data_IF_542834465892
#
_entry.id   IF_542834465892
#
_cell.length_a   1.000
_cell.length_b   1.000
_cell.length_c   1.000
_cell.angle_alpha   90.00
_cell.angle_beta   90.00
_cell.angle_gamma   90.00
#
_symmetry.space_group_name_H-M   'P 1'
#
loop_
_entity.id
_entity.type
_entity.pdbx_description
1 polymer ?
#
# COMPACT_ATOMS: atom_id res chain seq x y z
N UNK A 1 47.33 30.28 1.60
CA UNK A 1 46.14 30.92 1.62
C UNK A 1 45.27 29.68 2.93
N UNK A 2 44.41 30.73 3.47
CA UNK A 2 43.85 30.18 5.26
C UNK A 2 42.16 30.16 4.54
N UNK A 3 41.42 29.28 5.44
CA UNK A 3 39.86 28.90 5.00
C UNK A 3 39.46 30.22 4.70
N UNK A 4 39.16 30.89 5.44
CA UNK A 4 38.43 32.21 5.16
C UNK A 4 38.40 32.29 3.86
N UNK A 5 39.89 32.84 3.30
CA UNK A 5 39.92 33.59 2.24
C UNK A 5 39.35 32.94 1.29
N UNK A 6 39.27 31.45 1.21
CA UNK A 6 38.80 30.35 -0.13
C UNK A 6 37.59 30.30 0.39
N UNK A 7 36.66 30.42 1.25
CA UNK A 7 35.63 30.70 1.41
C UNK A 7 34.69 31.99 0.78
N UNK A 8 35.69 33.09 0.96
CA UNK A 8 35.33 34.55 0.72
C UNK A 8 35.15 34.55 -0.89
N UNK A 9 36.35 33.36 -2.30
CA UNK A 9 36.69 33.86 -3.30
C UNK A 9 35.16 32.52 -3.59
N UNK A 10 35.11 31.54 -3.06
CA UNK A 10 34.07 30.54 -3.54
C UNK A 10 32.68 31.20 -3.46
N UNK A 11 32.59 32.24 -2.26
CA UNK A 11 30.90 32.99 -2.57
C UNK A 11 31.09 33.60 -3.76
N UNK A 12 31.85 34.72 -3.39
CA UNK A 12 32.13 35.75 -5.12
C UNK A 12 32.02 34.74 -6.38
N UNK A 13 32.29 33.47 -6.42
CA UNK A 13 32.00 32.66 -7.30
C UNK A 13 30.93 32.49 -7.35
N UNK A 14 30.21 31.99 -6.83
CA UNK A 14 28.71 31.76 -6.66
C UNK A 14 28.50 32.65 -6.90
N UNK A 15 27.51 34.08 -6.45
CA UNK A 15 27.54 35.57 -6.32
C UNK A 15 27.49 35.60 -8.35
N UNK A 16 28.70 35.51 -8.81
CA UNK A 16 29.14 35.91 -10.18
C UNK A 16 28.39 34.87 -11.30
N UNK A 17 28.54 33.41 -10.57
CA UNK A 17 27.90 32.48 -11.29
C UNK A 17 26.67 32.61 -11.54
N UNK A 18 25.62 32.36 -10.31
CA UNK A 18 24.10 32.93 -10.79
C UNK A 18 23.69 34.10 -10.61
N UNK A 19 24.38 35.44 -10.31
CA UNK A 19 24.24 36.71 -11.20
C UNK A 19 24.49 36.75 -12.25
N UNK A 20 25.36 36.15 -13.11
CA UNK A 20 25.59 36.45 -15.21
C UNK A 20 24.46 35.26 -15.46
N UNK A 21 24.60 33.78 -15.05
CA UNK A 21 23.07 33.52 -15.41
C UNK A 21 21.69 33.75 -15.49
N UNK A 22 21.43 34.58 -14.01
CA UNK A 22 20.12 35.11 -13.93
C UNK A 22 20.24 36.33 -15.15
N UNK A 23 21.32 37.25 -15.37
CA UNK A 23 21.35 38.32 -16.41
C UNK A 23 20.86 38.15 -17.60
N UNK A 24 21.85 36.81 -18.15
CA UNK A 24 21.88 35.78 -19.41
C UNK A 24 20.33 35.56 -19.51
N UNK A 25 19.63 34.96 -19.14
CA UNK A 25 18.76 34.44 -19.23
C UNK A 25 17.60 35.44 -19.31
N UNK A 26 17.50 36.72 -18.32
CA UNK A 26 16.74 38.04 -18.80
C UNK A 26 16.78 38.53 -19.95
N UNK A 27 18.00 38.72 -20.93
CA UNK A 27 18.38 38.80 -22.28
C UNK A 27 18.36 38.15 -23.26
N UNK A 28 17.98 36.56 -23.29
CA UNK A 28 17.58 35.42 -24.11
C UNK A 28 16.04 35.03 -24.13
N UNK A 29 15.64 34.97 -22.66
CA UNK A 29 14.35 34.42 -22.76
C UNK A 29 13.74 35.37 -23.39
N UNK A 30 12.42 35.39 -24.02
CA UNK A 30 11.41 35.90 -24.66
C UNK A 30 10.03 36.58 -23.91
N UNK A 31 9.86 37.85 -24.22
CA UNK A 31 8.68 37.73 -22.74
C UNK A 31 7.42 37.04 -22.83
N UNK A 32 7.41 35.91 -23.93
CA UNK A 32 6.20 35.11 -24.62
C UNK A 32 6.34 33.99 -23.45
N UNK A 33 7.54 33.63 -23.23
CA UNK A 33 8.14 32.41 -22.08
C UNK A 33 7.50 32.60 -20.79
N UNK A 34 7.78 33.96 -20.21
CA UNK A 34 7.38 34.68 -18.75
C UNK A 34 6.19 34.33 -19.03
N UNK A 35 5.48 35.25 -19.84
CA UNK A 35 4.11 35.11 -19.74
C UNK A 35 3.08 33.53 -20.23
N UNK A 36 3.64 32.62 -20.53
CA UNK A 36 3.31 31.67 -20.61
C UNK A 36 3.17 30.67 -19.36
N UNK A 37 4.89 30.70 -18.74
CA UNK A 37 4.96 30.42 -17.43
C UNK A 37 4.46 30.79 -16.71
N UNK A 38 3.54 32.27 -16.47
CA UNK A 38 3.03 33.07 -15.56
C UNK A 38 1.46 32.59 -15.72
N UNK A 39 1.43 31.85 -17.17
CA UNK A 39 0.22 31.72 -17.17
C UNK A 39 -0.11 30.26 -16.75
N UNK A 40 0.87 29.21 -16.78
CA UNK A 40 0.81 27.84 -16.43
C UNK A 40 1.00 27.98 -15.00
N UNK A 41 1.28 29.39 -13.68
CA UNK A 41 1.67 29.15 -12.96
C UNK A 41 0.09 29.53 -12.17
N UNK A 42 -0.84 30.21 -13.09
CA UNK A 42 -1.93 31.37 -12.67
C UNK A 42 -3.08 30.44 -12.90
N UNK A 43 -3.07 29.31 -13.74
CA UNK A 43 -3.81 27.84 -14.08
C UNK A 43 -3.91 27.13 -12.82
N UNK A 44 -2.52 27.26 -11.95
CA UNK A 44 -2.81 26.93 -10.34
C UNK A 44 -3.54 27.91 -9.80
N UNK A 45 -3.91 28.91 -9.54
CA UNK A 45 -5.05 29.64 -8.99
C UNK A 45 -6.12 29.07 -8.92
N UNK A 46 -7.25 27.96 -8.30
CA UNK A 46 -8.71 28.64 -8.43
C UNK A 46 -8.73 29.98 -7.75
N UNK A 47 -9.70 30.69 -9.23
CA UNK A 47 -10.78 31.50 -9.06
C UNK A 47 -11.59 31.36 -9.20
N UNK A 48 -13.17 31.07 -7.87
CA UNK A 48 -13.90 30.49 -8.14
C UNK A 48 -14.96 30.88 -9.05
N UNK A 49 -15.45 29.81 -9.79
CA UNK A 49 -16.67 29.65 -10.78
C UNK A 49 -16.76 28.46 -10.65
N UNK A 50 -18.36 28.14 -9.82
CA UNK A 50 -19.03 27.43 -9.77
C UNK A 50 -19.19 25.91 -11.16
N UNK A 51 -18.92 25.43 -11.23
CA UNK A 51 -19.70 23.83 -12.22
C UNK A 51 -19.30 22.84 -10.91
N UNK A 52 -20.85 22.27 -10.24
CA UNK A 52 -20.59 21.47 -9.57
C UNK A 52 -20.25 19.74 -10.05
N UNK A 53 -20.34 19.86 -10.96
CA UNK A 53 -19.76 18.47 -11.48
C UNK A 53 -18.48 17.91 -11.49
N UNK A 54 -17.52 19.62 -11.61
CA UNK A 54 -15.96 19.08 -11.78
C UNK A 54 -15.50 19.06 -10.47
N UNK A 55 -15.95 19.63 -9.23
CA UNK A 55 -15.53 20.08 -7.88
C UNK A 55 -15.55 18.19 -6.83
N UNK A 56 -16.39 17.70 -7.70
CA UNK A 56 -16.78 16.11 -6.93
C UNK A 56 -15.87 15.20 -7.43
N UNK A 57 -15.63 15.54 -8.62
CA UNK A 57 -14.26 14.42 -9.05
C UNK A 57 -12.52 14.54 -9.01
N UNK A 58 -12.60 15.93 -8.63
CA UNK A 58 -11.35 16.43 -8.29
C UNK A 58 -10.93 16.20 -6.60
N UNK A 59 -12.26 16.46 -5.92
CA UNK A 59 -12.13 16.44 -4.70
C UNK A 59 -12.38 14.88 -4.06
N UNK A 60 -12.83 14.31 -5.16
CA UNK A 60 -12.70 12.53 -5.18
C UNK A 60 -11.72 11.67 -5.55
N UNK A 61 -10.99 12.47 -6.24
CA UNK A 61 -9.51 12.46 -6.85
C UNK A 61 -8.09 12.02 -5.88
N UNK A 62 -8.38 13.78 -5.32
CA UNK A 62 -7.61 13.79 -4.10
C UNK A 62 -7.83 13.44 -2.26
N UNK A 63 -8.86 13.16 -2.36
CA UNK A 63 -9.66 12.33 -0.93
C UNK A 63 -9.08 10.56 -1.13
N UNK A 64 -8.98 10.36 -2.64
CA UNK A 64 -8.76 8.77 -2.60
C UNK A 64 -6.91 8.63 -2.92
N UNK A 65 -6.41 9.92 -3.25
CA UNK A 65 -5.01 9.87 -2.68
C UNK A 65 -4.70 10.33 -1.63
N UNK A 66 -5.23 10.73 -0.73
CA UNK A 66 -5.15 10.72 0.76
C UNK A 66 -5.26 9.72 1.88
N UNK A 67 -6.50 8.65 1.54
CA UNK A 67 -6.75 7.31 1.83
C UNK A 67 -5.96 6.42 1.20
N UNK A 68 -5.16 6.38 0.56
CA UNK A 68 -3.98 4.97 0.09
C UNK A 68 -3.24 4.70 1.21
N UNK A 69 -3.64 3.83 1.86
CA UNK A 69 -2.34 3.41 2.96
C UNK A 69 -1.23 2.70 2.01
N UNK A 70 -0.30 2.44 2.49
CA UNK A 70 0.74 1.70 2.60
C UNK A 70 2.00 2.21 0.95
N UNK A 71 1.58 3.25 1.00
CA UNK A 71 2.87 4.11 -0.20
C UNK A 71 3.74 4.79 0.64
N UNK A 72 3.84 5.01 1.38
CA UNK A 72 4.55 6.17 2.63
C UNK A 72 6.03 5.48 3.18
N UNK A 73 6.73 6.31 2.68
CA UNK A 73 7.91 5.72 3.79
C UNK A 73 7.73 6.34 5.10
N UNK A 74 7.10 7.36 5.19
CA UNK A 74 6.48 7.71 6.37
C UNK A 74 5.31 8.45 6.35
N UNK A 75 4.71 8.46 7.69
CA UNK A 75 3.40 8.96 7.62
C UNK A 75 3.22 9.64 9.48
N UNK A 76 2.56 10.65 9.40
CA UNK A 76 2.11 11.30 10.74
C UNK A 76 3.42 11.23 11.82
N UNK A 77 5.07 11.67 11.11
CA UNK A 77 6.33 11.87 11.93
C UNK A 77 6.82 10.44 11.99
N UNK A 78 6.18 9.60 11.57
CA UNK A 78 7.01 8.02 12.05
C UNK A 78 7.55 7.33 10.56
N UNK A 79 8.40 6.76 10.48
CA UNK A 79 9.93 6.63 9.56
C UNK A 79 9.67 4.97 9.62
N UNK A 80 9.55 4.37 8.05
CA UNK A 80 10.41 2.58 8.26
C UNK A 80 11.98 3.23 8.18
N UNK A 81 12.74 2.68 8.92
CA UNK A 81 14.22 2.56 8.38
C UNK A 81 14.25 1.83 7.21
N UNK A 82 15.58 1.81 6.42
CA UNK A 82 16.40 0.89 6.00
C UNK A 82 15.88 -0.30 6.53
N UNK A 83 15.26 -1.39 5.35
CA UNK A 83 15.23 -2.99 5.58
C UNK A 83 16.83 -3.27 5.07
N UNK A 84 17.22 -3.67 6.33
CA UNK A 84 18.59 -4.80 5.91
C UNK A 84 17.89 -6.07 6.34
N UNK A 85 18.02 -6.86 4.90
CA UNK A 85 18.07 -8.33 4.35
C UNK A 85 19.54 -9.26 3.69
N UNK A 86 19.26 -10.41 3.51
CA UNK A 86 20.07 -10.90 2.27
C UNK A 86 20.16 -10.34 1.33
N UNK A 87 20.91 -9.91 0.20
CA UNK A 87 21.02 -9.17 -0.57
C UNK A 87 20.93 -10.15 -1.95
N UNK A 88 20.96 -11.46 -1.93
CA UNK A 88 20.34 -12.25 -2.77
C UNK A 88 19.74 -13.97 -2.63
N UNK A 89 19.09 -14.15 -3.30
CA UNK A 89 18.17 -15.80 -2.92
C UNK A 89 19.49 -16.98 -2.50
N UNK A 90 18.43 -17.51 -1.89
CA UNK A 90 19.24 -18.46 -1.62
C UNK A 90 20.41 -18.56 -0.29
N UNK A 91 20.20 -17.09 0.09
CA UNK A 91 21.42 -16.89 1.48
C UNK A 91 20.17 -16.42 2.78
N UNK A 92 20.38 -17.52 3.97
CA UNK A 92 19.75 -17.34 5.41
C UNK A 92 20.54 -16.40 5.45
N UNK A 93 19.58 -15.44 6.34
CA UNK A 93 19.91 -14.07 7.09
C UNK A 93 19.21 -14.15 8.32
N UNK A 94 19.13 -12.27 8.50
CA UNK A 94 17.58 -11.80 9.50
C UNK A 94 17.75 -10.89 8.14
N UNK A 95 15.93 -10.66 8.51
CA UNK A 95 15.18 -9.18 7.56
C UNK A 95 15.82 -8.06 8.91
N UNK A 96 15.66 -7.38 9.20
CA UNK A 96 15.92 -6.38 10.47
C UNK A 96 15.14 -4.70 10.08
N UNK A 97 14.55 -4.29 10.76
CA UNK A 97 14.59 -2.54 10.44
C UNK A 97 13.90 -1.81 12.08
N UNK A 98 13.48 -0.57 12.03
CA UNK A 98 12.92 -0.02 13.12
C UNK A 98 12.14 0.88 12.62
N UNK A 99 10.91 1.33 13.58
CA UNK A 99 10.10 2.23 13.23
C UNK A 99 10.80 3.20 14.10
N UNK A 100 10.75 4.59 13.19
CA UNK A 100 11.43 5.52 14.20
C UNK A 100 10.12 7.01 14.10
N UNK A 101 10.15 7.74 15.59
CA UNK A 101 9.56 8.58 16.08
C UNK A 101 9.99 9.98 14.87
N UNK A 102 9.02 11.16 15.22
CA UNK A 102 9.59 12.13 14.58
C UNK A 102 10.93 12.67 15.15
N UNK A 103 11.20 12.65 16.21
CA UNK A 103 12.72 12.89 16.43
C UNK A 103 14.02 11.81 15.93
N UNK A 104 13.59 10.63 15.30
CA UNK A 104 14.30 9.51 15.02
C UNK A 104 14.77 8.95 16.14
N UNK A 105 13.74 8.58 17.48
CA UNK A 105 13.81 7.49 18.52
C UNK A 105 13.14 6.54 17.67
N UNK A 106 13.76 5.47 17.88
CA UNK A 106 13.05 3.88 17.72
C UNK A 106 11.91 3.95 18.68
N UNK A 107 11.09 3.22 18.18
CA UNK A 107 9.44 3.23 18.58
C UNK A 107 9.59 1.66 19.27
N UNK A 108 9.63 1.76 20.65
CA UNK A 108 9.47 0.17 21.82
C UNK A 108 8.31 0.21 21.76
N UNK A 109 7.33 1.29 22.14
CA UNK A 109 5.88 0.76 22.60
C UNK A 109 4.53 0.96 21.81
N UNK A 110 3.91 -0.43 21.90
CA UNK A 110 3.20 -0.36 20.98
C UNK A 110 1.73 -0.60 21.11
N UNK A 111 0.46 -0.70 21.17
CA UNK A 111 -0.59 -1.25 21.05
C UNK A 111 -1.26 -2.49 19.91
N UNK A 112 -1.32 -3.93 20.75
CA UNK A 112 -1.73 -5.05 19.86
C UNK A 112 -2.88 -5.06 19.43
N UNK A 113 -2.47 -5.27 18.12
CA UNK A 113 -3.90 -5.36 17.50
C UNK A 113 -3.92 -6.99 16.64
N UNK A 114 -4.95 -7.85 16.17
CA UNK A 114 -5.05 -9.00 15.90
C UNK A 114 -3.77 -10.08 16.52
N UNK A 115 -3.93 -9.77 18.20
CA UNK A 115 -2.39 -10.53 18.51
C UNK A 115 -1.17 -10.36 18.20
N UNK A 116 -0.90 -9.16 17.63
CA UNK A 116 0.50 -8.99 17.21
C UNK A 116 0.76 -7.44 17.47
N UNK A 117 1.96 -6.81 17.61
CA UNK A 117 2.36 -5.53 17.99
C UNK A 117 2.81 -5.03 16.36
N UNK A 118 3.27 -6.02 15.46
CA UNK A 118 3.48 -5.46 14.17
C UNK A 118 2.99 -6.57 13.39
N UNK A 119 2.24 -6.29 11.94
CA UNK A 119 2.28 -7.15 10.93
C UNK A 119 2.76 -6.48 10.17
N UNK A 120 4.25 -7.88 9.00
CA UNK A 120 5.08 -7.68 8.16
C UNK A 120 4.74 -7.94 7.24
N UNK A 121 4.08 -7.37 5.98
CA UNK A 121 4.18 -7.84 4.92
C UNK A 121 5.41 -8.05 3.70
N UNK A 122 5.53 -8.87 3.37
CA UNK A 122 6.37 -8.92 2.07
C UNK A 122 6.09 -9.84 0.54
N UNK A 123 5.74 -8.78 -0.21
CA UNK A 123 5.75 -9.10 -1.39
C UNK A 123 6.32 -8.50 -2.38
N UNK A 124 6.59 -9.40 -3.98
CA UNK A 124 7.47 -9.11 -4.92
C UNK A 124 6.45 -7.81 -5.94
N UNK A 125 7.19 -7.23 -6.61
CA UNK A 125 6.32 -6.08 -7.54
C UNK A 125 5.38 -6.49 -8.13
N UNK A 126 5.30 -8.10 -8.63
CA UNK A 126 4.31 -8.83 -9.59
C UNK A 126 3.36 -8.98 -8.94
N UNK A 127 3.05 -9.24 -7.21
CA UNK A 127 2.00 -8.86 -7.18
C UNK A 127 2.44 -11.03 -6.70
N UNK A 128 3.72 -11.71 -6.76
CA UNK A 128 3.86 -12.82 -6.00
C UNK A 128 4.65 -13.31 -5.26
N UNK A 129 4.79 -14.08 -4.27
CA UNK A 129 5.66 -14.90 -2.95
C UNK A 129 5.45 -13.66 -2.10
N UNK A 130 3.69 -13.72 -1.61
CA UNK A 130 3.68 -12.89 -0.91
C UNK A 130 4.00 -13.68 0.70
N UNK A 131 3.93 -13.56 1.66
CA UNK A 131 4.60 -13.25 2.95
C UNK A 131 4.12 -12.46 4.17
N UNK A 132 2.92 -13.34 4.98
CA UNK A 132 2.75 -12.22 6.15
C UNK A 132 3.38 -12.93 7.26
N UNK A 133 3.84 -12.55 8.02
CA UNK A 133 4.81 -12.57 8.75
C UNK A 133 5.72 -11.60 10.27
N UNK A 134 5.47 -11.77 11.18
CA UNK A 134 5.90 -11.57 12.52
C UNK A 134 6.72 -11.18 13.24
N UNK A 135 7.80 -10.28 12.98
CA UNK A 135 9.10 -10.34 13.57
C UNK A 135 8.90 -10.34 15.35
N UNK A 136 10.26 -10.18 15.72
CA UNK A 136 10.28 -9.56 17.23
C UNK A 136 10.85 -8.19 17.37
N UNK A 137 10.55 -7.79 18.45
CA UNK A 137 11.34 -6.67 19.03
C UNK A 137 11.86 -6.79 19.79
N UNK A 138 13.66 -5.88 19.23
CA UNK A 138 13.81 -6.07 20.55
C UNK A 138 13.91 -4.65 21.26
N UNK A 139 12.81 -4.43 22.59
CA UNK A 139 13.00 -3.54 23.35
C UNK A 139 14.09 -2.52 23.96
N UNK A 140 15.14 -3.39 23.80
CA UNK A 140 16.70 -2.14 24.25
C UNK A 140 16.73 -1.68 22.93
N UNK A 141 16.52 -1.89 21.50
CA UNK A 141 16.95 -1.35 20.18
C UNK A 141 16.14 -0.73 19.70
N UNK A 142 14.59 -1.17 19.91
CA UNK A 142 13.93 -0.92 18.90
C UNK A 142 13.59 -1.48 17.66
N UNK A 143 14.58 -2.52 17.51
CA UNK A 143 14.97 -3.50 16.22
C UNK A 143 13.68 -4.26 16.26
N UNK A 144 12.87 -4.89 15.05
CA UNK A 144 12.31 -5.77 14.50
C UNK A 144 13.08 -6.62 14.20
N UNK A 145 12.99 -7.43 14.17
CA UNK A 145 13.92 -8.68 13.30
C UNK A 145 13.18 -10.26 13.26
N UNK A 146 13.68 -10.80 12.34
CA UNK A 146 13.31 -12.48 12.08
C UNK A 146 14.33 -13.13 11.40
N UNK A 147 14.78 -14.35 11.24
CA UNK A 147 15.00 -14.87 10.19
C UNK A 147 14.42 -15.08 8.94
N UNK A 148 15.33 -15.07 8.13
CA UNK A 148 14.77 -14.45 6.81
C UNK A 148 15.76 -14.79 5.72
N UNK A 149 15.03 -15.73 4.49
CA UNK A 149 15.68 -16.32 3.37
C UNK A 149 15.40 -15.53 1.91
N UNK A 150 15.56 -15.46 1.15
CA UNK A 150 14.52 -15.07 -0.41
C UNK A 150 14.49 -16.23 -1.55
N UNK A 151 13.59 -16.82 -1.53
CA UNK A 151 13.57 -17.86 -2.42
C UNK A 151 13.39 -17.38 -4.28
N UNK A 152 13.12 -16.14 -4.21
CA UNK A 152 13.63 -15.46 -5.76
C UNK A 152 13.77 -14.72 -5.65
N UNK A 153 14.58 -13.89 -6.98
CA UNK A 153 15.19 -12.37 -7.22
C UNK A 153 13.74 -11.29 -7.64
N UNK A 154 14.38 -10.01 -7.79
CA UNK A 154 13.42 -9.19 -7.93
C UNK A 154 12.95 -7.96 -6.72
N UNK A 155 11.86 -6.93 -7.54
CA UNK A 155 12.14 -6.19 -6.40
C UNK A 155 10.77 -6.52 -5.59
N UNK A 156 11.01 -6.61 -4.01
CA UNK A 156 9.97 -7.24 -3.10
C UNK A 156 9.91 -5.50 -2.73
N UNK A 157 8.49 -5.38 -2.04
CA UNK A 157 7.85 -4.38 -1.20
C UNK A 157 7.25 -4.72 0.14
N UNK A 158 7.88 -3.93 1.48
CA UNK A 158 8.04 -4.75 2.72
C UNK A 158 6.78 -3.40 3.28
N UNK A 159 5.51 -4.13 3.94
CA UNK A 159 4.83 -3.51 4.48
C UNK A 159 4.93 -3.34 5.91
N UNK A 160 4.72 -2.30 6.96
CA UNK A 160 4.99 -2.68 8.50
C UNK A 160 3.64 -1.92 8.51
N UNK A 161 2.39 -2.83 9.19
CA UNK A 161 1.80 -2.65 9.88
C UNK A 161 1.51 -2.46 11.59
N UNK A 162 1.50 -1.29 11.98
CA UNK A 162 1.43 -1.18 13.51
C UNK A 162 0.28 -0.13 14.20
N UNK A 163 0.29 -0.11 15.43
CA UNK A 163 -0.16 1.04 16.01
C UNK A 163 0.65 1.58 17.35
N UNK A 164 1.02 2.86 17.37
CA UNK A 164 2.01 2.86 18.25
C UNK A 164 1.36 3.09 19.43
N UNK A 165 2.37 2.95 21.12
CA UNK A 165 1.00 3.27 21.70
C UNK A 165 0.57 4.23 22.54
N UNK A 166 -0.53 4.70 22.29
CA UNK A 166 -0.92 6.19 23.16
C UNK A 166 -2.15 6.16 22.94
N UNK A 167 -3.25 7.22 23.98
CA UNK A 167 -4.30 7.48 23.25
C UNK A 167 -4.92 7.81 22.00
N UNK A 168 -5.82 7.10 21.39
CA UNK A 168 -6.16 7.79 20.24
C UNK A 168 -5.32 7.39 19.11
N UNK A 169 -4.29 6.59 19.80
CA UNK A 169 -3.29 6.55 18.44
C UNK A 169 -3.43 6.12 17.00
N UNK A 170 -3.18 6.42 15.42
CA UNK A 170 -4.01 5.74 14.70
C UNK A 170 -2.66 4.20 14.37
N UNK A 171 -3.99 3.48 13.96
CA UNK A 171 -3.30 2.63 12.92
C UNK A 171 -2.28 3.31 11.41
N UNK A 172 -0.86 2.52 11.28
CA UNK A 172 -0.23 2.93 10.46
C UNK A 172 0.40 2.13 9.50
N UNK A 173 0.53 2.11 8.42
CA UNK A 173 1.24 1.17 7.43
C UNK A 173 2.13 1.99 6.84
N UNK A 174 3.30 1.63 6.94
CA UNK A 174 4.68 2.42 6.20
C UNK A 174 5.33 1.49 5.50
N UNK A 175 5.93 1.73 4.38
CA UNK A 175 6.48 0.66 3.50
C UNK A 175 7.96 1.07 3.10
N UNK A 176 8.67 0.15 2.74
CA UNK A 176 9.75 0.05 1.96
C UNK A 176 10.18 -0.70 0.87
N UNK A 177 11.05 -0.42 0.00
CA UNK A 177 11.06 -1.56 -1.38
C UNK A 177 12.55 -1.94 -0.97
N UNK A 178 12.81 -3.32 -1.34
CA UNK A 178 14.03 -4.36 -1.25
C UNK A 178 14.38 -4.80 -2.53
N UNK A 179 16.05 -4.96 -2.68
CA UNK A 179 16.28 -5.22 -3.73
C UNK A 179 17.04 -6.72 -3.77
N UNK A 180 16.30 -7.73 -4.34
CA UNK A 180 16.91 -9.21 -3.86
C UNK A 180 17.80 -9.40 -5.45
N UNK A 181 19.10 -9.26 -5.39
CA UNK A 181 19.86 -9.84 -6.70
C UNK A 181 19.56 -11.45 -7.10
N UNK A 182 19.24 -11.38 -8.32
CA UNK A 182 19.60 -13.16 -8.71
C UNK A 182 19.01 -12.48 -10.47
N UNK A 183 18.15 -14.26 -10.76
CA UNK A 183 17.52 -14.09 -12.14
C UNK A 183 16.42 -13.55 -11.93
N UNK A 184 15.31 -12.88 -12.20
CA UNK A 184 14.03 -11.98 -12.31
C UNK A 184 13.35 -12.86 -13.77
N UNK A 185 12.24 -13.34 -12.68
CA UNK A 185 11.28 -13.89 -14.59
C UNK A 185 10.06 -13.26 -13.85
N UNK A 186 9.11 -12.34 -14.48
CA UNK A 186 8.31 -11.61 -13.75
C UNK A 186 7.17 -12.49 -14.49
N UNK A 187 6.42 -12.74 -13.40
CA UNK A 187 4.78 -13.77 -13.48
C UNK A 187 4.08 -12.57 -13.83
N UNK A 188 3.30 -12.93 -14.88
CA UNK A 188 2.34 -12.18 -15.25
C UNK A 188 0.54 -12.18 -14.59
N UNK A 189 0.22 -11.95 -14.06
CA UNK A 189 -0.78 -12.71 -12.58
C UNK A 189 -2.31 -12.52 -13.87
N UNK A 190 -3.16 -13.71 -13.91
CA UNK A 190 -4.06 -13.58 -14.79
C UNK A 190 -5.29 -13.58 -13.39
N UNK A 191 -6.56 -13.18 -13.65
CA UNK A 191 -7.70 -13.16 -13.00
C UNK A 191 -7.84 -14.59 -12.33
N UNK A 192 -8.11 -14.90 -11.24
CA UNK A 192 -8.70 -15.60 -10.49
C UNK A 192 -9.45 -15.69 -9.29
N UNK A 193 -10.75 -16.72 -8.99
CA UNK A 193 -11.73 -16.19 -8.51
C UNK A 193 -11.55 -18.10 -7.72
N UNK A 194 -10.55 -18.73 -7.61
CA UNK A 194 -10.23 -19.74 -7.06
C UNK A 194 -9.25 -20.05 -7.13
N UNK A 195 -8.52 -20.19 -5.93
CA UNK A 195 -6.92 -20.67 -5.01
C UNK A 195 -6.94 -22.11 -4.68
N UNK A 196 -5.83 -22.64 -5.01
CA UNK A 196 -5.38 -24.46 -4.42
C UNK A 196 -3.89 -23.85 -3.54
N UNK A 197 -3.90 -23.96 -2.31
CA UNK A 197 -3.35 -24.01 -1.68
C UNK A 197 -3.10 -25.93 -0.63
N UNK A 198 -2.31 -26.89 -1.20
CA UNK A 198 -2.24 -27.85 -0.88
C UNK A 198 -3.66 -28.71 -0.85
N UNK A 199 -3.99 -29.25 -0.38
CA UNK A 199 -5.02 -29.97 0.21
C UNK A 199 -6.60 -29.18 -0.10
N UNK A 200 -6.28 -27.77 0.53
CA UNK A 200 -7.59 -26.66 0.16
C UNK A 200 -7.89 -26.48 -1.18
N UNK A 201 -9.10 -25.99 -1.41
CA UNK A 201 -9.60 -25.15 -2.46
C UNK A 201 -10.22 -23.99 -2.31
N UNK A 202 -9.97 -22.86 -1.98
CA UNK A 202 -10.44 -21.89 -1.56
C UNK A 202 -11.40 -20.81 -2.68
N UNK A 203 -12.69 -20.66 -2.69
CA UNK A 203 -12.92 -19.84 -3.67
C UNK A 203 -13.28 -18.26 -3.37
N UNK A 204 -13.39 -17.30 -4.20
CA UNK A 204 -13.81 -16.13 -3.65
C UNK A 204 -15.07 -15.38 -4.64
N UNK A 205 -16.22 -15.65 -3.61
CA UNK A 205 -17.40 -14.97 -4.44
C UNK A 205 -17.70 -13.53 -3.71
N UNK A 206 -18.52 -12.85 -4.95
CA UNK A 206 -17.75 -10.88 -5.24
C UNK A 206 -17.35 -10.39 -5.94
N UNK A 207 -17.50 -9.56 -6.14
CA UNK A 207 -16.95 -8.55 -7.22
C UNK A 207 -16.58 -6.95 -7.04
N UNK A 208 -15.15 -6.72 -6.77
CA UNK A 208 -14.69 -5.18 -6.31
C UNK A 208 -15.35 -3.90 -8.06
N UNK A 209 -15.81 -2.85 -7.13
CA UNK A 209 -15.99 -1.67 -7.87
C UNK A 209 -15.30 -0.35 -7.41
N UNK A 210 -14.95 0.27 -8.33
CA UNK A 210 -14.08 1.22 -7.59
C UNK A 210 -14.98 2.40 -6.87
N UNK A 211 -14.29 2.73 -5.53
CA UNK A 211 -15.36 3.71 -5.13
C UNK A 211 -16.34 2.98 -4.11
N UNK A 212 -16.36 1.43 -4.31
CA UNK A 212 -17.86 1.09 -3.64
C UNK A 212 -17.62 0.02 -2.94
N UNK A 213 -17.81 -0.05 -1.14
CA UNK A 213 -17.65 -1.14 -0.68
C UNK A 213 -18.86 -2.19 -1.06
N UNK A 214 -17.69 -3.37 -1.00
CA UNK A 214 -18.47 -4.71 -1.45
C UNK A 214 -18.25 -5.59 -0.58
N UNK A 215 -18.89 -6.61 -0.35
CA UNK A 215 -18.63 -7.81 0.12
C UNK A 215 -18.15 -9.03 -0.24
N UNK A 216 -17.26 -9.68 0.00
CA UNK A 216 -16.21 -10.71 -0.66
C UNK A 216 -16.89 -11.95 0.17
N UNK A 217 -16.95 -13.07 -0.27
CA UNK A 217 -17.51 -14.50 0.65
C UNK A 217 -16.14 -15.53 0.29
N UNK A 218 -15.12 -15.67 0.49
CA UNK A 218 -14.34 -16.92 1.15
C UNK A 218 -14.49 -17.85 1.35
N UNK A 219 -14.98 -19.15 0.66
CA UNK A 219 -15.55 -20.54 0.98
C UNK A 219 -14.26 -21.65 1.31
N UNK A 220 -13.97 -22.15 2.15
CA UNK A 220 -12.66 -23.21 2.09
C UNK A 220 -13.37 -24.64 2.28
N UNK A 221 -12.74 -25.24 1.52
CA UNK A 221 -12.81 -26.47 0.93
C UNK A 221 -11.44 -27.43 1.08
N UNK A 222 -11.46 -28.78 1.48
CA UNK A 222 -10.57 -29.69 1.74
C UNK A 222 -10.92 -31.18 1.25
N UNK A 223 -10.29 -31.11 -0.22
CA UNK A 223 -10.59 -32.33 -0.84
C UNK A 223 -12.29 -32.49 -1.59
N UNK A 224 -12.47 -31.11 -1.85
CA UNK A 224 -14.13 -31.26 -2.50
C UNK A 224 -15.54 -31.09 -1.01
N UNK A 225 -15.34 -31.04 0.31
CA UNK A 225 -15.62 -30.77 1.09
C UNK A 225 -15.45 -29.88 2.04
N UNK A 226 -16.67 -28.90 2.23
CA UNK A 226 -16.77 -27.85 3.22
C UNK A 226 -15.65 -28.06 4.35
N UNK A 227 -14.53 -27.23 4.55
CA UNK A 227 -14.20 -26.93 6.47
C UNK A 227 -15.39 -26.26 7.22
N UNK A 228 -15.27 -26.66 8.10
CA UNK A 228 -16.16 -26.04 8.94
C UNK A 228 -15.52 -26.18 10.45
N UNK A 229 -14.05 -26.72 10.71
CA UNK A 229 -13.17 -26.27 11.49
C UNK A 229 -11.83 -25.15 11.23
N UNK A 230 -12.10 -23.97 10.97
CA UNK A 230 -11.76 -23.08 10.80
C UNK A 230 -11.26 -22.52 11.98
N UNK A 231 -9.95 -22.55 12.51
CA UNK A 231 -9.49 -21.94 13.50
C UNK A 231 -9.13 -20.65 13.54
N UNK A 232 -9.44 -19.79 15.00
CA UNK A 232 -9.01 -18.37 15.08
C UNK A 232 -7.18 -18.34 14.91
N UNK A 233 -7.24 -17.16 14.01
CA UNK A 233 -6.10 -16.83 13.72
C UNK A 233 -5.38 -15.57 14.06
N UNK A 234 -4.63 -14.65 14.69
CA UNK A 234 -4.41 -13.13 14.60
C UNK A 234 -5.71 -12.62 15.06
N UNK A 235 -6.54 -13.52 16.08
CA UNK A 235 -8.14 -12.70 16.49
C UNK A 235 -8.57 -13.13 15.32
N UNK A 236 -8.84 -13.79 14.09
CA UNK A 236 -10.01 -14.14 13.49
C UNK A 236 -9.87 -15.25 13.08
N UNK A 237 -11.03 -15.90 12.02
CA UNK A 237 -11.02 -17.10 11.55
C UNK A 237 -10.55 -16.81 9.93
N UNK A 238 -9.79 -16.06 9.56
CA UNK A 238 -9.12 -15.21 8.72
C UNK A 238 -8.39 -13.47 8.41
N UNK A 239 -7.42 -13.65 7.66
CA UNK A 239 -6.91 -11.90 7.34
C UNK A 239 -6.67 -11.95 5.97
N UNK A 240 -7.33 -10.95 5.31
CA UNK A 240 -7.86 -10.89 4.16
C UNK A 240 -6.27 -9.69 3.52
N UNK A 241 -5.59 -9.18 2.96
CA UNK A 241 -4.97 -8.49 2.46
C UNK A 241 -5.04 -8.09 1.00
N UNK A 242 -5.82 -7.06 0.51
CA UNK A 242 -5.73 -6.64 -0.63
C UNK A 242 -4.85 -5.45 -1.22
N UNK A 243 -4.27 -5.74 -2.36
CA UNK A 243 -2.95 -4.63 -2.65
C UNK A 243 -3.08 -4.64 -4.30
N UNK A 244 -3.04 -2.98 -4.58
CA UNK A 244 -3.20 -2.37 -6.08
C UNK A 244 -2.52 -2.95 -6.86
N UNK A 245 -2.25 -3.62 -8.23
CA UNK A 245 -1.15 -3.68 -9.43
C UNK A 245 -0.90 -2.23 -9.36
N UNK A 246 0.41 -2.91 -10.08
CA UNK A 246 1.46 -2.02 -10.23
C UNK A 246 1.87 -1.26 -9.10
N UNK A 247 1.43 -0.36 -8.22
CA UNK A 247 1.83 0.22 -7.33
C UNK A 247 2.38 -0.55 -5.63
N UNK A 248 1.41 -1.53 -5.51
CA UNK A 248 1.12 -2.58 -4.53
C UNK A 248 0.34 -1.67 -3.13
N UNK A 249 -0.71 -0.46 -3.72
CA UNK A 249 -1.38 0.46 -2.76
C UNK A 249 -2.51 -0.15 -1.63
N UNK A 250 -1.86 -0.21 -0.47
CA UNK A 250 -2.95 -1.40 0.23
C UNK A 250 -4.80 -0.99 0.35
N UNK A 251 -5.22 -1.63 0.18
CA UNK A 251 -6.74 -1.72 -0.21
C UNK A 251 -7.48 -1.82 1.32
N UNK A 252 -8.53 -0.97 1.54
CA UNK A 252 -9.12 -0.95 3.14
C UNK A 252 -10.09 -2.21 2.86
N UNK A 253 -10.02 -3.29 3.53
CA UNK A 253 -10.72 -4.27 4.20
C UNK A 253 -10.90 -4.52 5.80
N UNK A 254 -12.38 -5.08 5.67
CA UNK A 254 -12.93 -5.25 7.18
C UNK A 254 -13.35 -6.63 7.09
N UNK A 255 -12.78 -7.61 7.96
CA UNK A 255 -13.61 -9.06 8.22
C UNK A 255 -14.66 -9.00 9.10
N UNK A 256 -16.01 -9.47 8.65
CA UNK A 256 -17.28 -9.21 9.53
C UNK A 256 -17.32 -10.63 9.97
N UNK A 257 -17.93 -10.53 10.75
CA UNK A 257 -18.20 -11.39 12.09
C UNK A 257 -18.19 -10.76 13.69
N UNK A 258 -17.79 -11.69 14.49
CA UNK A 258 -17.19 -11.31 15.86
C UNK A 258 -16.11 -11.54 16.31
N UNK A 259 -15.64 -11.16 16.75
CA UNK A 259 -14.24 -11.86 17.41
C UNK A 259 -14.32 -12.75 18.28
N UNK A 260 -13.88 -14.18 17.77
CA UNK A 260 -13.55 -15.23 17.93
C UNK A 260 -13.37 -15.94 19.84
N UNK A 261 -14.24 -16.81 20.30
CA UNK A 261 -13.80 -17.06 21.80
C UNK A 261 -12.66 -18.05 21.57
N UNK A 262 -12.06 -18.41 22.39
CA UNK A 262 -11.01 -19.49 22.40
C UNK A 262 -11.58 -21.02 22.80
N UNK A 263 -10.66 -21.03 20.94
CA UNK A 263 -11.55 -22.62 20.83
C UNK A 263 -12.75 -22.78 20.49
N UNK A 264 -13.48 -21.96 19.84
CA UNK A 264 -14.22 -21.91 18.89
C UNK A 264 -13.97 -21.65 17.46
N UNK A 265 -14.59 -22.15 16.53
CA UNK A 265 -14.52 -22.82 15.27
C UNK A 265 -15.69 -22.60 14.19
N UNK A 266 -15.24 -21.61 12.86
CA UNK A 266 -16.04 -21.39 11.77
C UNK A 266 -15.79 -22.41 10.69
N UNK A 267 -16.41 -21.37 9.67
CA UNK A 267 -16.47 -22.12 8.57
C UNK A 267 -17.57 -23.02 8.05
N UNK A 268 -17.89 -22.36 6.45
CA UNK A 268 -16.79 -22.87 5.29
C UNK A 268 -16.75 -21.17 5.10
N UNK A 269 -17.60 -20.11 5.52
CA UNK A 269 -17.33 -18.98 4.62
C UNK A 269 -16.38 -18.18 6.06
N UNK A 270 -15.64 -17.28 5.18
CA UNK A 270 -15.34 -16.15 5.44
C UNK A 270 -15.55 -14.92 5.15
N UNK A 271 -16.32 -14.02 5.26
CA UNK A 271 -16.57 -12.78 4.72
C UNK A 271 -16.09 -11.19 4.88
N UNK A 272 -15.32 -10.79 4.26
CA UNK A 272 -15.10 -9.10 4.19
C UNK A 272 -15.98 -8.50 3.43
N UNK A 273 -15.98 -7.37 3.52
CA UNK A 273 -16.17 -5.88 3.16
C UNK A 273 -15.11 -5.18 3.04
N UNK A 274 -14.64 -5.01 1.78
CA UNK A 274 -13.61 -4.15 0.40
C UNK A 274 -14.01 -3.02 -0.07
N UNK A 275 -13.51 -2.30 0.09
CA UNK A 275 -13.33 -1.47 -1.00
C UNK A 275 -12.22 -1.07 -1.91
N UNK A 276 -12.45 -1.24 -2.95
CA UNK A 276 -11.44 -0.51 -4.00
C UNK A 276 -11.74 1.08 -4.63
N UNK A 277 -10.14 1.73 -4.38
CA UNK A 277 -10.23 2.95 -4.49
C UNK A 277 -10.17 3.39 -5.88
N UNK A 278 -9.66 2.51 -6.94
CA UNK A 278 -9.85 2.97 -8.23
C UNK A 278 -10.13 1.78 -9.15
N UNK A 279 -10.82 1.59 -10.23
CA UNK A 279 -11.00 0.28 -10.92
C UNK A 279 -9.39 -0.20 -11.71
N UNK A 280 -9.04 -1.34 -11.84
CA UNK A 280 -7.93 -2.07 -12.35
C UNK A 280 -7.50 -3.61 -11.33
N UNK A 281 -6.73 -3.91 -10.82
CA UNK A 281 -6.39 -5.19 -10.81
C UNK A 281 -5.89 -4.91 -9.31
N UNK A 282 -6.42 -6.14 -8.90
CA UNK A 282 -5.93 -6.24 -7.20
C UNK A 282 -5.39 -7.66 -6.88
N UNK A 283 -4.56 -8.25 -6.25
CA UNK A 283 -3.78 -9.08 -5.39
C UNK A 283 -4.57 -9.71 -3.88
N UNK A 284 -5.42 -10.55 -4.21
CA UNK A 284 -5.85 -10.67 -2.54
C UNK A 284 -5.20 -11.96 -1.75
N UNK A 285 -4.82 -12.13 -0.62
CA UNK A 285 -4.23 -12.68 0.04
C UNK A 285 -4.77 -13.19 0.85
N UNK A 286 -5.68 -14.25 1.45
CA UNK A 286 -6.18 -14.68 2.89
C UNK A 286 -5.72 -15.73 3.24
N UNK A 287 -5.04 -15.51 4.51
CA UNK A 287 -4.64 -16.04 5.61
C UNK A 287 -5.78 -16.64 5.96
N UNK A 288 -5.60 -17.99 6.41
CA UNK A 288 -6.71 -18.94 7.32
C UNK A 288 -6.06 -19.99 8.06
N UNK A 289 -6.38 -20.74 9.00
CA UNK A 289 -6.13 -21.92 9.91
C UNK A 289 -6.79 -22.67 10.00
N UNK A 290 -6.47 -24.07 9.40
CA UNK A 290 -6.75 -25.26 10.03
C UNK A 290 -6.03 -26.19 10.48
N UNK A 291 -5.83 -27.43 11.58
CA UNK A 291 -5.30 -28.27 12.16
C UNK A 291 -3.78 -27.54 12.45
N UNK A 292 -3.79 -26.45 13.16
CA UNK A 292 -2.51 -25.54 13.69
C UNK A 292 -1.88 -25.22 12.82
N UNK A 293 -1.82 -25.18 11.04
CA UNK A 293 -1.11 -24.58 10.45
C UNK A 293 -1.94 -23.52 9.46
N UNK A 294 -0.84 -22.22 9.65
CA UNK A 294 -1.73 -21.13 8.14
C UNK A 294 -1.81 -21.49 6.98
N UNK A 295 -2.12 -21.10 6.10
CA UNK A 295 -2.33 -21.31 4.66
C UNK A 295 -2.84 -19.93 4.23
N UNK A 296 -2.31 -19.23 3.15
CA UNK A 296 -2.50 -18.45 2.45
C UNK A 296 -2.78 -18.82 1.02
N UNK A 297 -4.22 -18.27 0.59
CA UNK A 297 -4.90 -18.10 -0.72
C UNK A 297 -4.73 -17.08 -1.07
N UNK A 298 -4.10 -17.48 -2.51
CA UNK A 298 -3.82 -15.97 -3.21
C UNK A 298 -4.50 -15.55 -4.74
N UNK A 299 -5.26 -14.31 -5.19
CA UNK A 299 -6.66 -14.24 -5.67
C UNK A 299 -6.06 -12.82 -6.52
N UNK A 300 -6.70 -13.12 -7.98
CA UNK A 300 -6.61 -12.29 -8.97
C UNK A 300 -7.69 -11.70 -8.86
N UNK A 301 -7.95 -10.30 -8.75
CA UNK A 301 -9.50 -9.59 -9.04
C UNK A 301 -9.37 -8.57 -9.72
N UNK A 302 -10.18 -8.14 -11.16
CA UNK A 302 -10.40 -6.86 -11.46
C UNK A 302 -11.70 -5.92 -11.05
N UNK A 303 -11.26 -4.86 -10.17
CA UNK A 303 -12.47 -3.98 -9.88
C UNK A 303 -12.98 -3.14 -11.29
N UNK A 304 -14.58 -2.94 -11.43
CA UNK A 304 -14.68 -2.21 -12.78
C UNK A 304 -14.58 -0.87 -12.15
N UNK A 305 -14.94 -0.26 -12.98
CA UNK A 305 -15.42 1.44 -13.04
C UNK A 305 -16.38 1.36 -12.16
N UNK A 306 -16.86 2.21 -11.16
CA UNK A 306 -17.97 2.68 -10.97
C UNK A 306 -19.41 3.10 -12.10
N UNK A 307 -20.21 3.17 -11.86
CA UNK A 307 -21.32 3.50 -13.05
C UNK A 307 -21.51 5.29 -12.34
N UNK A 308 -20.64 6.16 -13.08
CA UNK A 308 -21.03 7.19 -12.77
C UNK A 308 -20.21 8.27 -13.72
N UNK A 309 -20.12 7.35 -15.22
CA UNK A 309 -20.35 8.11 -17.02
C UNK A 309 -21.36 7.30 -17.59
N UNK A 310 -22.87 6.96 -16.71
CA UNK A 310 -23.30 6.59 -17.95
C UNK A 310 -24.16 8.51 -18.30
N UNK A 311 -23.27 8.46 -19.39
CA UNK A 311 -23.76 9.76 -20.46
C UNK A 311 -25.22 9.63 -20.90
N UNK A 312 -25.91 10.32 -20.34
CA UNK A 312 -27.41 11.12 -20.55
C UNK A 312 -27.40 11.15 -21.86
N UNK A 313 -27.26 10.50 -23.24
CA UNK A 313 -27.76 10.91 -24.56
C UNK A 313 -29.05 9.89 -24.47
N UNK A 314 -29.91 11.47 -24.43
CA UNK A 314 -31.03 11.69 -25.49
C UNK A 314 -32.20 11.95 -24.31
N UNK A 315 -32.31 13.41 -24.78
CA UNK A 315 -33.10 14.23 -24.87
C UNK A 315 -33.28 15.21 -25.79
N UNK A 316 -33.43 14.92 -27.40
CA UNK A 316 -34.08 15.92 -28.71
C UNK A 316 -35.26 16.53 -28.35
N UNK A 317 -35.73 17.76 -27.81
CA UNK A 317 -36.94 17.81 -28.19
C UNK A 317 -36.95 19.55 -28.80
N UNK A 318 -37.18 19.66 -29.63
CA UNK A 318 -37.23 20.47 -31.02
C UNK A 318 -38.80 20.86 -30.46
N UNK A 319 -39.52 22.19 -30.82
CA UNK A 319 -39.99 22.89 -30.54
C UNK A 319 -40.63 24.32 -29.16
N UNK A 320 -40.38 25.19 -29.88
CA UNK A 320 -40.64 26.18 -30.58
C UNK A 320 -41.68 27.18 -29.99
N UNK A 321 -41.76 28.83 -30.41
CA UNK A 321 -42.30 29.78 -30.10
C UNK A 321 -41.91 30.29 -29.07
#
# INVERSE_FOLDING_TARGET
MNAGARLTIYGIGVVVAFGGAFGLASAIVPPSVVSEWKEGAEMNSHDGGHDAATTAAEESANVAADSLKGLSLGLEGYVLSPVEAPGAVATSGELQFQILDAAGTPVTDYTTAHDKDLHLIVVRSDGSLFRHVHPTLDESTGMWSLPWEWTEAGTYRVFADFTPAGTDAPSLTLTRTVQVAGEFTPVAPQPTQTAQVGDFTVSLDGDLTAGTAKDLTLTVTRDGKPVTALEPYLGAFGHLVALRDGDLAYLHVHAKGEEPEVGETSGPEIEFAAEAPTAGRYFLYLDFQVDGQVHTAEFVVDAASGDDAAVSDGDSHDDGH
#
